data_IF_349594533011
#
_entry.id   IF_349594533011
#
_cell.length_a   1.000
_cell.length_b   1.000
_cell.length_c   1.000
_cell.angle_alpha   90.00
_cell.angle_beta   90.00
_cell.angle_gamma   90.00
#
_symmetry.space_group_name_H-M   'P 1'
#
loop_
_entity.id
_entity.type
_entity.pdbx_description
1 polymer ?
#
# COMPACT_ATOMS: atom_id res chain seq x y z
N UNK A 1 61.30 26.30 -45.43
CA UNK A 1 61.98 26.65 -43.91
C UNK A 1 60.89 26.10 -42.97
N UNK A 2 60.95 24.73 -42.71
CA UNK A 2 59.97 24.08 -41.49
C UNK A 2 60.39 24.24 -40.47
N UNK A 3 58.82 24.59 -39.46
CA UNK A 3 59.18 24.91 -38.04
C UNK A 3 57.48 24.39 -37.59
N UNK A 4 57.32 22.83 -37.08
CA UNK A 4 56.70 22.84 -36.52
C UNK A 4 56.92 22.52 -35.23
N UNK A 5 55.57 22.93 -34.46
CA UNK A 5 55.88 23.03 -32.92
C UNK A 5 54.75 21.89 -32.40
N UNK A 6 55.24 20.79 -32.04
CA UNK A 6 54.51 19.87 -31.25
C UNK A 6 54.08 20.70 -29.98
N UNK A 7 52.99 21.24 -29.32
CA UNK A 7 53.08 21.24 -27.60
C UNK A 7 52.56 19.19 -27.14
N UNK A 8 53.41 18.59 -26.48
CA UNK A 8 52.99 17.41 -25.51
C UNK A 8 52.47 17.53 -24.83
N UNK A 9 51.36 16.63 -24.62
CA UNK A 9 50.64 15.99 -23.49
C UNK A 9 51.66 16.23 -22.01
N UNK A 10 50.75 16.30 -20.75
CA UNK A 10 50.78 16.10 -19.63
C UNK A 10 49.18 16.39 -18.78
N UNK A 11 48.85 15.90 -19.39
CA UNK A 11 47.24 15.57 -18.23
C UNK A 11 47.69 14.32 -17.06
N UNK A 12 48.09 14.59 -16.30
CA UNK A 12 48.11 13.47 -14.70
C UNK A 12 46.35 13.35 -14.59
N UNK A 13 45.95 12.35 -14.47
CA UNK A 13 44.56 11.81 -14.62
C UNK A 13 44.57 11.68 -12.95
N UNK A 14 43.83 12.35 -12.19
CA UNK A 14 43.43 12.33 -11.29
C UNK A 14 41.62 11.52 -11.05
N UNK A 15 42.15 10.10 -11.19
CA UNK A 15 41.41 8.95 -10.87
C UNK A 15 40.78 9.48 -9.72
N UNK A 16 39.66 9.87 -9.36
CA UNK A 16 38.90 10.49 -8.47
C UNK A 16 38.16 9.50 -8.37
N UNK A 17 38.61 8.14 -7.57
CA UNK A 17 37.28 6.94 -7.03
C UNK A 17 36.37 7.86 -6.32
N UNK A 18 35.36 8.62 -6.43
CA UNK A 18 34.03 8.36 -5.63
C UNK A 18 33.83 7.29 -5.06
N UNK A 19 33.87 6.99 -4.10
CA UNK A 19 33.64 5.95 -3.14
C UNK A 19 32.12 6.93 -2.78
N UNK A 20 30.88 6.31 -3.30
CA UNK A 20 29.78 5.99 -3.45
C UNK A 20 29.54 5.83 -1.51
N UNK A 21 29.37 5.89 -0.53
CA UNK A 21 29.23 5.57 0.43
C UNK A 21 27.71 5.53 0.86
N UNK A 22 27.08 4.01 0.00
CA UNK A 22 25.67 4.11 -0.15
C UNK A 22 25.24 3.80 1.60
N UNK A 23 24.42 4.89 2.46
CA UNK A 23 24.20 4.28 3.91
C UNK A 23 23.83 3.14 3.91
N UNK A 24 24.53 2.43 4.59
CA UNK A 24 23.49 0.93 4.97
C UNK A 24 22.48 1.14 6.35
N UNK A 25 21.29 1.12 5.78
CA UNK A 25 20.45 1.51 7.23
C UNK A 25 21.20 0.19 7.93
N UNK A 26 21.94 0.56 9.11
CA UNK A 26 21.89 -0.37 10.02
C UNK A 26 20.35 -0.77 10.54
N UNK A 27 20.45 -2.00 10.85
CA UNK A 27 19.28 -3.08 11.77
C UNK A 27 19.13 -2.38 13.15
N UNK A 28 18.17 -1.74 12.97
CA UNK A 28 17.92 -0.38 14.68
C UNK A 28 17.80 -1.70 15.75
N UNK A 29 18.76 -1.98 16.32
CA UNK A 29 18.69 -2.82 17.50
C UNK A 29 17.13 -2.50 18.66
N UNK A 30 16.88 -2.94 18.66
CA UNK A 30 15.47 -3.22 19.45
C UNK A 30 15.79 -2.67 21.59
N UNK A 31 15.42 -1.50 21.09
CA UNK A 31 15.30 -0.13 22.34
C UNK A 31 14.66 -1.47 23.74
N UNK A 32 15.16 -2.19 24.48
CA UNK A 32 15.02 -2.46 25.50
C UNK A 32 14.18 -1.23 26.34
N UNK A 33 12.60 -1.13 27.04
CA UNK A 33 11.77 -0.54 27.47
C UNK A 33 11.05 -0.96 28.65
N UNK A 34 10.87 -0.76 29.67
CA UNK A 34 9.63 -0.68 30.32
C UNK A 34 8.46 -1.40 30.12
N UNK A 35 7.62 -2.56 30.61
CA UNK A 35 6.85 -2.87 30.23
C UNK A 35 5.71 -2.28 30.96
N UNK A 36 4.34 -2.19 30.64
CA UNK A 36 3.06 -1.40 31.67
C UNK A 36 2.90 -2.04 32.65
N UNK A 37 3.27 -1.57 34.11
CA UNK A 37 3.48 -2.26 35.15
C UNK A 37 1.70 -1.88 35.89
N UNK A 38 0.67 -2.76 36.52
CA UNK A 38 0.83 -4.05 36.61
C UNK A 38 0.56 -4.41 34.79
N UNK A 39 1.34 -5.73 34.39
CA UNK A 39 0.77 -6.46 33.61
C UNK A 39 -0.35 -6.92 33.51
N UNK A 40 -0.63 -7.85 34.65
CA UNK A 40 -1.65 -8.79 35.19
C UNK A 40 -2.79 -8.07 35.70
N UNK A 41 -4.21 -7.87 34.86
CA UNK A 41 -5.26 -6.74 35.24
C UNK A 41 -5.55 -5.49 34.46
N UNK A 42 -4.54 -5.05 33.94
CA UNK A 42 -4.88 -3.84 32.94
C UNK A 42 -5.88 -4.21 31.97
N UNK A 43 -6.62 -3.02 31.87
CA UNK A 43 -7.94 -2.69 30.82
C UNK A 43 -7.33 -3.04 29.82
N UNK A 44 -8.22 -3.76 28.86
CA UNK A 44 -7.44 -4.31 27.73
C UNK A 44 -8.07 -2.92 26.67
N UNK A 45 -6.56 -2.71 25.73
CA UNK A 45 -6.72 -1.39 25.06
C UNK A 45 -7.66 -1.25 24.07
N UNK A 46 -8.51 -0.02 23.87
CA UNK A 46 -9.72 0.33 23.35
C UNK A 46 -9.18 0.44 22.07
N UNK A 47 -9.22 -0.56 21.33
CA UNK A 47 -9.07 -0.22 19.69
C UNK A 47 -10.00 0.77 19.04
N UNK A 48 -9.81 2.07 18.71
CA UNK A 48 -9.95 3.36 18.55
C UNK A 48 -11.34 2.51 16.86
N UNK A 49 -12.16 3.52 16.74
CA UNK A 49 -13.63 3.34 16.09
C UNK A 49 -13.86 4.82 15.31
N UNK A 50 -14.03 4.70 14.10
CA UNK A 50 -14.19 5.62 13.01
C UNK A 50 -15.87 5.85 12.98
N UNK A 51 -17.16 6.18 13.28
CA UNK A 51 -18.65 5.56 13.13
C UNK A 51 -18.85 6.54 11.96
N UNK A 52 -19.80 6.12 11.03
CA UNK A 52 -20.60 6.51 10.57
C UNK A 52 -21.41 7.24 10.91
N UNK A 53 -21.95 8.67 10.43
CA UNK A 53 -23.00 9.48 11.12
C UNK A 53 -23.53 9.99 9.43
N UNK A 54 -24.75 10.08 9.66
CA UNK A 54 -26.14 10.93 8.52
C UNK A 54 -25.88 10.21 7.44
N UNK A 55 -26.03 8.63 7.12
CA UNK A 55 -25.87 7.38 6.40
C UNK A 55 -24.27 7.42 5.69
N UNK A 56 -23.41 7.87 6.51
CA UNK A 56 -21.64 8.23 5.39
C UNK A 56 -20.98 8.00 6.23
N UNK A 57 -19.58 7.18 6.00
CA UNK A 57 -18.63 7.34 6.62
C UNK A 57 -17.07 7.56 5.90
N UNK A 58 -17.33 8.71 6.68
CA UNK A 58 -15.80 9.42 6.14
C UNK A 58 -14.95 9.55 7.16
N UNK A 59 -13.40 9.00 5.94
CA UNK A 59 -12.46 8.36 7.18
C UNK A 59 -10.98 8.91 6.54
N UNK A 60 -10.10 9.47 7.48
CA UNK A 60 -8.36 9.55 6.54
C UNK A 60 -8.07 8.24 7.43
N UNK A 61 -7.52 7.45 6.38
CA UNK A 61 -6.90 6.30 6.72
C UNK A 61 -5.31 6.19 6.19
N UNK A 62 -4.19 6.29 7.51
CA UNK A 62 -3.12 6.70 6.61
C UNK A 62 -2.35 4.97 7.60
N UNK A 63 -1.38 4.48 6.58
CA UNK A 63 -0.36 4.03 6.91
C UNK A 63 1.31 4.53 6.93
N UNK A 64 1.85 4.66 8.44
CA UNK A 64 3.08 5.36 8.63
C UNK A 64 3.62 4.09 9.32
N UNK A 65 4.73 4.79 9.60
CA UNK A 65 5.87 4.00 10.57
C UNK A 65 6.36 4.94 11.52
N UNK A 66 6.60 4.04 12.55
CA UNK A 66 7.07 4.27 13.88
C UNK A 66 7.73 3.83 14.79
N UNK A 67 8.16 3.86 16.04
CA UNK A 67 8.32 3.29 16.76
C UNK A 67 7.18 2.61 17.91
N UNK A 68 7.03 1.28 18.00
CA UNK A 68 6.20 0.33 18.57
C UNK A 68 6.69 -0.45 19.63
N UNK A 69 6.08 -0.56 21.01
CA UNK A 69 6.51 -0.93 22.64
C UNK A 69 5.65 -2.51 22.00
N UNK A 70 6.52 -3.75 21.63
CA UNK A 70 5.97 -4.58 21.95
C UNK A 70 6.42 -6.15 22.78
N UNK A 71 5.95 -6.39 23.35
CA UNK A 71 6.29 -7.66 24.44
C UNK A 71 7.59 -8.38 23.54
N UNK A 72 8.36 -8.79 23.98
CA UNK A 72 9.53 -9.85 23.74
C UNK A 72 9.27 -11.16 24.32
N UNK A 73 9.08 -10.95 25.19
CA UNK A 73 9.14 -12.12 26.20
C UNK A 73 8.01 -11.57 27.37
N UNK A 74 7.16 -12.81 27.85
CA UNK A 74 5.92 -12.99 28.68
C UNK A 74 6.00 -13.82 29.80
N UNK A 75 8.07 -14.03 30.26
CA UNK A 75 8.00 -14.85 31.36
C UNK A 75 8.12 -14.30 32.30
N UNK A 76 9.11 -14.82 33.27
CA UNK A 76 8.93 -14.18 34.78
C UNK A 76 8.92 -12.57 35.07
N UNK A 77 10.43 -12.36 34.13
CA UNK A 77 10.19 -10.83 34.02
C UNK A 77 9.94 -10.88 32.42
N UNK A 78 8.09 -9.99 32.53
CA UNK A 78 8.14 -9.36 31.25
C UNK A 78 9.00 -8.47 30.84
N UNK A 79 9.53 -8.81 29.10
CA UNK A 79 10.62 -7.98 28.61
C UNK A 79 9.86 -6.93 27.44
N UNK A 80 9.80 -5.61 27.31
CA UNK A 80 9.21 -4.95 26.19
C UNK A 80 10.15 -4.35 25.51
N UNK A 81 10.50 -4.54 24.11
CA UNK A 81 10.97 -3.58 23.40
C UNK A 81 10.47 -2.85 22.79
N UNK A 82 10.88 -1.67 22.18
CA UNK A 82 10.41 -1.07 21.05
C UNK A 82 10.96 -1.20 19.93
N UNK A 83 10.05 -1.30 18.54
CA UNK A 83 10.27 -2.03 17.74
C UNK A 83 9.98 -0.79 16.35
N UNK A 84 10.51 -0.44 15.57
CA UNK A 84 10.26 0.59 14.56
C UNK A 84 9.47 -0.90 13.66
N UNK A 85 8.43 -0.16 13.46
CA UNK A 85 6.66 -0.70 13.16
C UNK A 85 5.90 -0.03 11.75
N UNK A 86 4.96 -0.88 11.05
CA UNK A 86 4.53 -0.04 9.90
C UNK A 86 2.92 -0.36 10.57
N UNK A 87 1.75 0.50 10.88
CA UNK A 87 0.68 0.52 11.72
C UNK A 87 -0.25 1.99 10.72
N UNK A 88 -1.67 0.86 10.96
CA UNK A 88 -2.74 2.05 10.11
C UNK A 88 -3.11 2.60 11.09
N UNK A 89 -3.50 4.27 11.06
CA UNK A 89 -3.74 5.11 12.07
C UNK A 89 -4.73 5.52 11.39
N UNK A 90 -5.81 6.78 12.11
CA UNK A 90 -6.70 7.33 10.94
C UNK A 90 -7.57 8.20 12.00
N UNK A 91 -8.76 8.74 10.90
CA UNK A 91 -9.82 9.66 12.08
C UNK A 91 -10.83 9.87 11.25
N UNK A 92 -12.31 10.70 11.40
CA UNK A 92 -13.36 10.91 10.93
C UNK A 92 -13.33 12.28 10.10
N UNK A 93 -13.50 12.26 8.98
CA UNK A 93 -13.72 13.53 8.00
C UNK A 93 -14.90 14.02 8.77
N UNK A 94 -15.51 13.42 9.25
CA UNK A 94 -17.31 13.81 9.47
C UNK A 94 -16.99 14.76 10.69
N UNK A 95 -16.36 14.56 11.57
CA UNK A 95 -16.41 15.11 13.09
C UNK A 95 -14.67 14.94 13.31
N UNK A 96 -13.83 15.76 12.99
CA UNK A 96 -12.44 15.92 14.14
C UNK A 96 -12.58 15.59 15.46
N UNK A 97 -12.04 15.12 16.17
CA UNK A 97 -11.96 14.92 17.36
C UNK A 97 -10.81 15.14 18.50
N UNK A 98 -10.56 15.40 19.51
CA UNK A 98 -9.18 15.87 20.44
C UNK A 98 -8.35 14.53 20.44
N UNK A 99 -8.74 13.97 19.98
CA UNK A 99 -8.08 12.61 20.07
C UNK A 99 -7.75 12.28 18.55
N UNK A 100 -7.72 12.91 17.81
CA UNK A 100 -6.98 12.62 16.26
C UNK A 100 -5.56 12.60 16.12
N UNK A 101 -4.93 11.73 15.01
CA UNK A 101 -5.06 10.70 14.86
C UNK A 101 -5.60 9.39 15.85
N UNK A 102 -6.69 8.96 15.81
CA UNK A 102 -7.07 7.68 16.65
C UNK A 102 -6.09 6.27 16.84
N UNK A 103 -5.08 6.73 17.07
CA UNK A 103 -4.05 5.67 17.91
C UNK A 103 -3.61 5.72 19.28
N UNK A 104 -3.02 4.36 19.41
CA UNK A 104 -2.67 3.93 20.93
C UNK A 104 -1.14 4.97 20.73
N UNK A 105 -0.51 5.58 21.29
CA UNK A 105 0.75 6.53 21.32
C UNK A 105 1.62 5.38 20.99
N UNK A 106 2.19 4.39 21.99
CA UNK A 106 3.47 2.95 21.87
C UNK A 106 3.09 1.95 21.70
N UNK A 107 1.92 1.59 21.97
CA UNK A 107 1.00 0.65 21.63
C UNK A 107 0.66 0.17 20.45
N UNK A 108 0.99 -1.82 20.38
CA UNK A 108 1.04 -2.32 18.95
C UNK A 108 -0.82 -2.32 18.96
N UNK A 109 -1.41 -1.62 18.44
CA UNK A 109 -2.83 -2.02 18.51
C UNK A 109 -3.40 -2.25 16.58
N UNK A 110 -4.19 -2.87 16.43
CA UNK A 110 -4.82 -2.67 15.32
C UNK A 110 -5.19 -1.02 14.55
N UNK A 111 -5.21 -1.01 13.36
CA UNK A 111 -5.88 0.50 13.02
C UNK A 111 -7.35 0.15 13.36
N UNK A 112 -7.58 1.56 12.65
CA UNK A 112 -9.02 2.32 13.55
C UNK A 112 -10.13 0.96 12.81
N UNK A 113 -11.07 0.58 13.94
CA UNK A 113 -12.91 0.28 13.51
C UNK A 113 -13.26 0.90 12.91
N UNK A 114 -13.58 0.82 11.21
CA UNK A 114 -14.18 1.81 10.58
C UNK A 114 -15.81 0.58 10.96
N UNK A 115 -16.74 1.47 11.26
CA UNK A 115 -18.16 1.22 11.59
C UNK A 115 -19.27 1.83 10.90
N UNK A 116 -19.65 0.80 9.73
CA UNK A 116 -20.79 1.58 8.95
C UNK A 116 -22.23 0.67 9.43
N UNK A 117 -23.05 1.49 8.74
CA UNK A 117 -24.01 0.62 8.84
C UNK A 117 -24.51 0.30 7.40
N UNK A 118 -25.09 -0.90 7.00
CA UNK A 118 -26.25 -1.71 5.95
C UNK A 118 -27.08 0.31 5.06
N UNK A 119 -26.15 0.11 3.66
CA UNK A 119 -26.28 1.39 3.08
C UNK A 119 -25.87 2.70 3.00
N UNK A 120 -25.15 2.29 4.55
CA UNK A 120 -24.33 3.60 4.28
C UNK A 120 -23.00 3.54 3.24
N UNK A 121 -22.52 5.16 2.38
CA UNK A 121 -21.55 5.71 1.83
C UNK A 121 -20.76 5.53 2.55
N UNK A 122 -19.69 5.04 1.75
CA UNK A 122 -18.14 4.70 2.58
C UNK A 122 -17.51 5.52 2.09
N UNK A 123 -16.51 6.53 2.44
CA UNK A 123 -15.28 6.94 1.64
C UNK A 123 -14.07 7.44 2.14
N UNK A 124 -12.89 6.90 2.39
CA UNK A 124 -12.02 6.77 2.64
C UNK A 124 -10.89 7.18 1.94
N UNK A 125 -10.37 8.33 2.63
CA UNK A 125 -9.31 8.77 1.95
C UNK A 125 -7.64 7.80 2.90
N UNK A 126 -6.53 7.27 1.79
CA UNK A 126 -6.15 6.63 2.12
C UNK A 126 -4.91 6.75 1.68
N UNK A 127 -3.97 6.96 2.47
CA UNK A 127 -2.06 7.48 2.64
C UNK A 127 -1.22 6.34 3.06
N UNK A 128 -0.75 6.08 2.12
CA UNK A 128 0.72 5.76 2.85
C UNK A 128 2.00 6.42 2.66
N UNK A 129 2.16 6.71 3.89
CA UNK A 129 3.27 7.85 4.26
C UNK A 129 4.65 6.51 4.85
N UNK A 130 4.93 5.63 4.55
CA UNK A 130 6.27 5.05 4.90
C UNK A 130 7.37 5.46 4.20
N UNK A 131 7.98 5.65 5.42
CA UNK A 131 9.61 5.80 4.87
C UNK A 131 9.93 4.52 4.60
N UNK A 132 10.34 4.29 3.44
CA UNK A 132 11.13 3.31 2.84
C UNK A 132 12.61 3.35 3.41
N UNK A 133 13.52 3.87 3.80
CA UNK A 133 14.66 4.45 4.34
C UNK A 133 14.72 3.79 5.69
N UNK A 134 13.49 3.39 6.31
CA UNK A 134 13.17 2.56 8.13
C UNK A 134 13.13 1.09 7.45
N UNK A 135 13.23 0.48 6.05
CA UNK A 135 13.12 -0.61 6.16
C UNK A 135 13.78 -1.74 5.07
N UNK A 136 14.75 -1.38 4.66
CA UNK A 136 16.12 -1.77 3.71
C UNK A 136 15.74 -2.89 3.05
N UNK A 137 15.70 -3.90 4.04
CA UNK A 137 15.37 -5.25 3.35
C UNK A 137 13.66 -5.79 2.89
N UNK A 138 12.99 -5.37 2.35
CA UNK A 138 11.09 -5.39 2.34
C UNK A 138 11.14 -4.57 1.74
N UNK A 139 11.51 -3.80 0.84
CA UNK A 139 10.96 -3.02 -0.47
C UNK A 139 10.78 -3.77 -1.81
N UNK A 140 9.94 -3.33 -2.66
CA UNK A 140 9.96 -3.81 -3.91
C UNK A 140 11.08 -3.94 -4.37
N UNK A 141 10.99 -4.85 -5.68
CA UNK A 141 11.88 -5.65 -5.98
C UNK A 141 12.74 -4.78 -6.77
N UNK A 142 11.96 -3.36 -7.24
CA UNK A 142 12.84 -2.32 -7.99
C UNK A 142 13.58 -1.51 -7.04
N UNK A 143 13.57 -1.29 -5.73
CA UNK A 143 14.68 -0.47 -5.34
C UNK A 143 15.64 -0.65 -4.27
N UNK A 144 15.82 -1.94 -4.24
CA UNK A 144 17.25 -2.51 -3.66
C UNK A 144 17.95 -3.06 -4.94
N UNK A 145 17.69 -3.49 -6.09
CA UNK A 145 17.92 -4.24 -7.69
C UNK A 145 18.79 -5.28 -6.61
N UNK A 146 18.14 -6.46 -6.26
CA UNK A 146 18.51 -7.30 -5.66
C UNK A 146 17.42 -8.42 -6.12
N UNK A 147 17.64 -9.35 -7.02
CA UNK A 147 16.24 -10.49 -7.28
C UNK A 147 15.89 -11.08 -6.30
N UNK A 148 16.50 -11.16 -4.87
CA UNK A 148 16.39 -11.71 -4.21
C UNK A 148 15.45 -11.37 -2.73
N UNK A 149 14.10 -10.04 -3.26
CA UNK A 149 13.71 -9.28 -2.20
C UNK A 149 12.49 -10.01 -1.42
N UNK A 150 12.03 -9.66 -0.17
CA UNK A 150 11.13 -9.74 0.52
C UNK A 150 11.05 -10.63 1.80
N UNK A 151 11.92 -10.37 3.14
CA UNK A 151 11.81 -10.89 4.40
C UNK A 151 12.09 -12.23 4.67
N UNK A 152 13.67 -12.25 3.78
CA UNK A 152 14.34 -13.93 3.97
C UNK A 152 14.25 -13.95 5.61
N UNK A 153 13.30 -15.22 6.37
CA UNK A 153 13.76 -15.24 7.57
C UNK A 153 14.97 -16.14 7.92
N UNK A 154 15.66 -15.11 8.63
CA UNK A 154 16.51 -16.27 9.21
C UNK A 154 16.52 -17.37 10.55
N UNK A 155 16.70 -18.46 10.38
CA UNK A 155 16.45 -19.42 10.94
C UNK A 155 18.11 -19.37 12.23
N UNK A 156 17.72 -18.14 13.35
CA UNK A 156 18.92 -18.20 14.11
C UNK A 156 20.46 -18.24 13.44
N UNK A 157 20.97 -18.00 14.78
CA UNK A 157 22.69 -17.48 14.24
C UNK A 157 23.31 -18.45 13.66
N UNK A 158 23.12 -18.32 12.39
CA UNK A 158 24.10 -19.03 10.51
C UNK A 158 23.61 -20.12 9.85
N UNK A 159 21.95 -20.06 9.39
CA UNK A 159 21.46 -20.85 8.77
C UNK A 159 20.21 -20.19 7.79
N UNK A 160 20.55 -20.22 6.39
CA UNK A 160 19.20 -19.72 5.61
C UNK A 160 18.78 -20.98 6.00
N UNK A 161 17.33 -20.33 5.89
CA UNK A 161 15.89 -20.93 6.34
C UNK A 161 15.71 -22.10 5.51
N UNK A 162 16.57 -23.56 5.24
CA UNK A 162 16.24 -24.29 4.75
C UNK A 162 15.00 -25.40 5.29
N UNK A 163 13.78 -24.97 5.34
CA UNK A 163 12.73 -24.99 5.16
C UNK A 163 12.40 -25.70 4.04
N UNK A 164 12.96 -27.10 4.06
CA UNK A 164 12.71 -27.93 2.98
C UNK A 164 11.55 -28.59 2.70
N UNK A 165 10.28 -28.29 3.61
CA UNK A 165 9.58 -28.75 3.57
C UNK A 165 8.12 -27.47 4.05
N UNK A 166 8.84 -26.09 4.41
CA UNK A 166 7.93 -25.33 4.45
C UNK A 166 7.28 -24.49 3.10
N UNK A 167 6.24 -23.77 3.25
CA UNK A 167 5.56 -22.94 2.08
C UNK A 167 6.88 -22.32 1.50
N UNK A 168 6.76 -22.18 -0.09
CA UNK A 168 7.44 -21.56 -0.98
C UNK A 168 6.50 -19.87 -1.12
N UNK A 169 7.14 -19.34 0.02
CA UNK A 169 6.24 -17.93 0.07
C UNK A 169 6.29 -17.60 -1.59
N UNK A 170 4.78 -17.12 -2.02
CA UNK A 170 4.87 -16.70 -3.24
C UNK A 170 5.68 -15.74 -3.75
N UNK A 171 6.52 -15.53 -4.93
CA UNK A 171 7.37 -14.76 -5.31
C UNK A 171 6.79 -13.76 -5.05
N UNK A 172 7.42 -13.04 -4.06
CA UNK A 172 6.81 -11.87 -3.44
C UNK A 172 6.14 -10.76 -4.72
N UNK A 173 4.86 -10.51 -4.25
CA UNK A 173 3.47 -10.01 -5.53
C UNK A 173 4.16 -8.53 -4.85
N UNK A 174 4.46 -8.48 -3.95
CA UNK A 174 5.17 -6.84 -3.33
C UNK A 174 5.82 -6.97 -2.45
N UNK A 175 6.58 -5.69 -2.63
CA UNK A 175 7.51 -5.32 -1.19
C UNK A 175 6.48 -4.78 -0.09
N UNK A 176 7.39 -4.39 1.07
CA UNK A 176 6.29 -4.93 2.27
C UNK A 176 6.00 -2.74 2.56
N UNK A 177 6.92 -2.05 1.33
CA UNK A 177 5.86 -0.29 1.57
C UNK A 177 4.97 -0.18 0.46
N UNK A 178 4.42 -1.71 -0.38
CA UNK A 178 3.16 -1.36 -0.89
C UNK A 178 2.42 -1.96 -0.18
N UNK A 179 0.93 -1.34 -0.12
CA UNK A 179 0.46 -1.46 0.46
C UNK A 179 -1.31 -1.41 -0.60
N UNK A 180 -2.45 -2.75 -0.27
CA UNK A 180 -3.82 -2.58 -0.50
C UNK A 180 -4.93 -2.29 0.52
N UNK A 181 -5.57 -1.84 0.55
CA UNK A 181 -6.76 -1.83 1.51
C UNK A 181 -7.61 -2.92 0.99
N UNK A 182 -8.04 -3.79 1.83
CA UNK A 182 -9.19 -5.09 0.95
C UNK A 182 -10.15 -4.85 2.18
N UNK A 183 -11.56 -4.97 1.49
CA UNK A 183 -12.62 -5.17 2.81
C UNK A 183 -12.94 -6.30 2.66
N UNK A 184 -12.46 -7.23 3.56
CA UNK A 184 -13.23 -8.81 3.70
C UNK A 184 -14.26 -8.44 4.30
N UNK A 185 -15.37 -10.14 3.16
CA UNK A 185 -16.73 -10.22 4.51
C UNK A 185 -17.48 -9.14 3.08
N UNK A 186 -16.80 -7.95 2.70
CA UNK A 186 -18.00 -7.82 1.77
C UNK A 186 -17.46 -7.81 0.37
N UNK A 187 -18.23 -8.08 -0.31
CA UNK A 187 -18.26 -8.05 -2.10
C UNK A 187 -18.70 -6.92 -2.64
N UNK A 188 -17.81 -5.47 -1.97
CA UNK A 188 -18.08 -4.23 -2.57
C UNK A 188 -17.13 -4.12 -3.66
N UNK A 189 -17.58 -4.14 -4.92
CA UNK A 189 -17.59 -3.97 -6.19
C UNK A 189 -16.05 -4.15 -6.53
N UNK A 190 -15.72 -5.54 -6.65
CA UNK A 190 -14.32 -5.97 -6.61
C UNK A 190 -13.50 -5.36 -8.11
N UNK A 191 -14.12 -4.35 -8.92
CA UNK A 191 -13.32 -3.98 -10.05
C UNK A 191 -13.09 -2.31 -10.24
N UNK A 192 -13.51 -1.50 -9.06
CA UNK A 192 -13.47 -0.46 -8.73
C UNK A 192 -12.49 0.25 -7.36
N UNK A 193 -13.06 1.39 -7.68
CA UNK A 193 -12.55 2.49 -6.45
C UNK A 193 -12.71 1.76 -5.01
N UNK A 194 -14.27 0.90 -4.92
CA UNK A 194 -14.03 -0.05 -3.27
C UNK A 194 -13.76 -0.97 -2.88
N UNK A 195 -13.27 -2.20 -3.67
CA UNK A 195 -12.28 -3.65 -3.14
C UNK A 195 -11.54 -3.98 -4.00
N UNK A 196 -10.88 -3.36 -4.95
CA UNK A 196 -9.96 -3.71 -6.08
C UNK A 196 -8.66 -3.98 -5.15
N UNK A 197 -8.68 -5.42 -4.92
CA UNK A 197 -7.67 -6.54 -4.43
C UNK A 197 -6.03 -6.40 -5.07
N UNK A 198 -6.30 -5.70 -6.34
CA UNK A 198 -4.96 -5.89 -7.50
C UNK A 198 -4.66 -4.66 -7.32
N UNK A 199 -4.71 -3.22 -6.46
CA UNK A 199 -4.16 -2.13 -6.56
C UNK A 199 -2.88 -2.57 -6.02
N UNK A 200 -1.76 -1.50 -5.98
CA UNK A 200 -0.70 -1.29 -5.40
C UNK A 200 -0.57 -0.20 -5.12
N UNK A 201 -0.71 0.51 -3.93
CA UNK A 201 -0.22 1.95 -3.29
C UNK A 201 1.32 1.77 -2.78
N UNK A 202 1.94 2.32 -3.75
CA UNK A 202 3.36 2.74 -3.05
C UNK A 202 3.44 3.82 -1.94
N UNK A 203 4.61 4.18 -1.49
CA UNK A 203 4.62 5.36 -0.36
C UNK A 203 4.80 6.97 -1.15
N UNK A 204 4.09 7.40 -0.96
CA UNK A 204 3.90 9.16 -1.03
C UNK A 204 5.82 9.60 -0.69
N UNK A 205 6.10 10.39 -1.64
CA UNK A 205 7.24 11.48 -1.45
C UNK A 205 7.08 12.88 -0.45
N UNK A 206 5.90 12.59 0.06
CA UNK A 206 5.61 13.98 1.15
C UNK A 206 3.97 13.29 1.30
N UNK A 207 3.53 15.03 2.00
CA UNK A 207 1.96 15.08 2.62
C UNK A 207 1.06 15.31 1.08
N UNK A 208 -0.07 14.51 1.07
CA UNK A 208 -0.71 15.00 0.08
C UNK A 208 -1.05 17.10 -0.18
N UNK A 209 -0.50 16.91 -1.07
CA UNK A 209 -0.71 19.03 -1.94
C UNK A 209 -2.37 19.15 -1.57
N UNK A 210 -2.75 20.80 -1.16
CA UNK A 210 -3.90 21.52 -1.33
C UNK A 210 -5.04 21.53 -2.41
N UNK A 211 -3.80 21.10 -3.68
CA UNK A 211 -4.69 20.38 -4.85
C UNK A 211 -5.07 19.02 -5.06
N UNK A 212 -4.06 18.24 -4.47
CA UNK A 212 -4.28 16.89 -4.11
C UNK A 212 -5.47 16.66 -3.42
N UNK A 213 -5.70 17.35 -1.94
CA UNK A 213 -6.86 17.41 -1.66
C UNK A 213 -8.29 17.21 -1.92
N UNK A 214 -8.08 18.89 -2.83
CA UNK A 214 -9.00 19.58 -3.57
C UNK A 214 -9.86 18.24 -4.44
N UNK A 215 -9.04 17.64 -5.34
CA UNK A 215 -9.40 16.21 -6.38
C UNK A 215 -9.96 15.43 -5.63
N UNK A 216 -9.42 14.76 -4.21
CA UNK A 216 -9.83 13.56 -3.15
C UNK A 216 -11.59 14.21 -3.57
N UNK A 217 -11.64 15.69 -2.86
CA UNK A 217 -12.99 16.08 -2.57
C UNK A 217 -14.08 16.05 -3.94
N UNK A 218 -13.93 16.76 -5.11
CA UNK A 218 -14.28 16.28 -6.46
C UNK A 218 -14.27 14.80 -6.35
N UNK A 219 -13.95 14.17 -6.36
CA UNK A 219 -14.06 12.60 -6.49
C UNK A 219 -15.19 12.06 -5.58
N UNK A 220 -14.93 12.38 -4.10
CA UNK A 220 -16.22 11.52 -3.49
C UNK A 220 -17.65 12.67 -3.45
N UNK A 221 -17.37 14.03 -3.84
CA UNK A 221 -18.95 14.37 -4.06
C UNK A 221 -19.23 14.03 -5.82
N UNK A 222 -18.64 13.91 -6.79
CA UNK A 222 -19.02 12.79 -8.02
C UNK A 222 -19.45 11.37 -7.22
N UNK A 223 -18.54 10.29 -6.17
CA UNK A 223 -18.93 9.33 -6.27
C UNK A 223 -20.63 9.05 -5.04
N UNK A 224 -20.53 10.33 -4.41
CA UNK A 224 -22.22 11.02 -3.72
C UNK A 224 -23.00 11.07 -4.81
N UNK A 225 -22.59 11.19 -5.66
CA UNK A 225 -24.26 11.49 -6.89
C UNK A 225 -24.41 10.85 -7.45
N UNK A 226 -23.37 9.47 -8.57
CA UNK A 226 -22.95 9.02 -9.19
C UNK A 226 -23.15 7.44 -8.69
N UNK A 227 -22.48 7.29 -7.69
CA UNK A 227 -21.92 5.98 -7.26
C UNK A 227 -19.91 6.08 -7.52
N UNK A 228 -19.83 5.10 -7.41
CA UNK A 228 -18.44 4.60 -7.41
C UNK A 228 -17.81 4.27 -8.92
N UNK A 229 -16.54 4.98 -9.52
CA UNK A 229 -16.44 5.38 -11.02
C UNK A 229 -16.09 3.95 -11.45
N UNK A 230 -16.67 3.40 -12.31
CA UNK A 230 -16.30 1.88 -13.26
C UNK A 230 -15.63 1.85 -13.73
N UNK A 231 -14.75 3.13 -14.37
CA UNK A 231 -13.26 3.23 -14.93
C UNK A 231 -12.54 4.53 -14.44
N UNK A 232 -11.22 3.81 -14.84
CA UNK A 232 -10.47 4.77 -14.38
C UNK A 232 -10.32 6.20 -15.13
N UNK A 233 -11.00 5.92 -16.59
CA UNK A 233 -11.28 7.45 -17.00
C UNK A 233 -12.44 8.26 -16.55
N UNK A 234 -13.41 7.81 -15.63
CA UNK A 234 -14.34 8.54 -14.75
C UNK A 234 -13.86 9.04 -13.66
N UNK A 235 -12.75 9.23 -13.52
CA UNK A 235 -11.73 9.56 -12.29
C UNK A 235 -11.82 11.63 -13.03
N UNK A 236 -11.82 12.21 -12.04
CA UNK A 236 -11.31 13.25 -12.02
C UNK A 236 -10.10 13.65 -13.06
N UNK A 237 -10.04 14.58 -13.88
CA UNK A 237 -8.92 14.36 -14.91
C UNK A 237 -7.56 15.07 -14.57
N UNK A 238 -7.79 15.70 -13.36
CA UNK A 238 -6.52 15.97 -12.57
C UNK A 238 -6.02 14.86 -11.82
N UNK A 239 -6.64 13.97 -11.28
CA UNK A 239 -6.51 13.01 -10.30
C UNK A 239 -5.70 11.71 -11.54
N UNK A 240 -5.81 11.90 -13.05
CA UNK A 240 -5.25 10.90 -13.50
C UNK A 240 -4.29 11.43 -14.24
N UNK A 241 -4.11 12.84 -14.08
CA UNK A 241 -3.06 13.21 -14.57
C UNK A 241 -1.93 13.09 -13.23
N UNK A 242 -2.27 13.40 -12.15
CA UNK A 242 -1.21 13.45 -10.77
C UNK A 242 -0.50 11.91 -11.04
N UNK A 243 -1.62 11.11 -10.67
CA UNK A 243 -1.38 9.48 -10.53
C UNK A 243 -0.28 9.03 -11.52
N UNK A 244 -0.33 9.59 -12.86
CA UNK A 244 0.38 9.49 -14.37
C UNK A 244 1.59 10.03 -14.03
N UNK A 245 1.53 11.36 -13.30
CA UNK A 245 3.18 12.31 -13.05
C UNK A 245 3.68 11.79 -11.72
N UNK A 246 2.99 10.98 -10.69
CA UNK A 246 3.77 10.08 -9.80
C UNK A 246 4.17 8.96 -9.83
N UNK A 247 3.94 8.07 -11.09
CA UNK A 247 4.11 7.03 -11.46
C UNK A 247 5.30 7.29 -12.20
N UNK A 248 5.13 7.97 -12.89
CA UNK A 248 6.38 8.54 -14.00
C UNK A 248 7.69 8.89 -13.04
N UNK A 249 7.07 9.71 -12.49
CA UNK A 249 8.41 10.17 -11.36
C UNK A 249 9.30 9.09 -10.75
N UNK A 250 8.24 8.49 -9.92
CA UNK A 250 8.77 6.79 -9.13
C UNK A 250 9.44 6.35 -10.00
N UNK A 251 9.16 5.90 -11.93
CA UNK A 251 9.83 5.05 -12.82
C UNK A 251 11.15 5.85 -12.66
N UNK A 252 11.12 7.17 -12.59
CA UNK A 252 12.28 7.89 -12.97
C UNK A 252 12.80 8.38 -11.76
N UNK A 253 12.80 7.94 -10.58
CA UNK A 253 13.76 8.06 -9.52
C UNK A 253 14.03 7.59 -8.39
N UNK A 254 13.11 5.76 -8.55
CA UNK A 254 13.48 5.13 -7.61
C UNK A 254 14.75 4.59 -7.58
N UNK A 255 15.72 4.18 -6.81
CA UNK A 255 16.95 4.01 -6.53
C UNK A 255 16.87 2.35 -7.22
N UNK A 256 17.86 2.15 -8.34
CA UNK A 256 18.01 1.11 -8.08
C UNK A 256 19.19 0.39 -8.33
N UNK A 257 19.34 -0.69 -7.33
CA UNK A 257 21.04 -1.23 -7.07
C UNK A 257 21.54 -0.06 -6.42
N UNK A 258 20.88 0.67 -5.08
CA UNK A 258 21.50 2.07 -5.09
C UNK A 258 22.09 3.08 -5.46
N UNK A 259 21.83 3.20 -7.37
CA UNK A 259 22.25 4.40 -7.67
C UNK A 259 20.48 4.51 -8.10
N UNK A 260 20.58 6.40 -7.94
CA UNK A 260 19.28 6.91 -8.41
C UNK A 260 20.15 7.32 -9.50
N UNK A 261 19.11 8.02 -10.54
CA UNK A 261 19.15 8.56 -11.70
C UNK A 261 19.94 9.93 -11.70
N UNK A 262 20.78 10.42 -12.52
CA UNK A 262 20.52 12.12 -12.27
C UNK A 262 19.39 12.28 -12.54
N UNK A 263 19.18 14.07 -11.70
CA UNK A 263 18.26 14.50 -12.69
C UNK A 263 17.94 14.73 -13.97
N UNK A 264 17.03 14.70 -14.79
CA UNK A 264 16.78 14.54 -16.34
C UNK A 264 17.13 13.43 -16.54
N UNK A 265 17.80 12.32 -16.22
CA UNK A 265 18.37 11.45 -16.80
C UNK A 265 17.24 10.34 -17.37
N UNK A 266 17.73 9.16 -17.81
CA UNK A 266 16.65 7.94 -17.98
C UNK A 266 16.33 7.44 -17.05
N UNK A 267 15.49 6.89 -16.79
CA UNK A 267 14.37 5.98 -15.91
C UNK A 267 15.74 5.02 -15.11
N UNK A 268 15.99 4.90 -13.72
CA UNK A 268 16.89 4.13 -13.01
C UNK A 268 16.36 3.12 -13.05
N UNK A 269 14.79 3.00 -12.84
CA UNK A 269 14.36 1.04 -13.09
C UNK A 269 14.55 0.68 -14.50
N UNK A 270 14.66 -0.62 -14.49
CA UNK A 270 15.03 -1.05 -15.54
C UNK A 270 13.25 -1.02 -16.82
N UNK A 271 13.18 -1.50 -17.89
CA UNK A 271 11.82 -1.14 -18.39
C UNK A 271 10.98 -2.30 -17.71
N UNK A 272 11.56 -3.51 -17.41
CA UNK A 272 10.54 -4.54 -16.81
C UNK A 272 10.07 -4.10 -15.54
N UNK A 273 11.01 -3.50 -14.68
CA UNK A 273 10.40 -2.99 -13.59
C UNK A 273 9.44 -1.85 -13.53
N UNK A 274 9.35 -0.84 -14.34
CA UNK A 274 8.69 0.48 -14.60
C UNK A 274 7.25 -0.11 -14.58
N UNK A 275 6.58 1.04 -14.01
CA UNK A 275 4.98 0.75 -13.40
C UNK A 275 4.16 1.45 -14.50
N UNK A 276 5.01 2.36 -15.05
CA UNK A 276 4.27 3.04 -15.57
C UNK A 276 3.54 3.11 -17.27
N UNK A 277 4.67 1.79 -18.25
CA UNK A 277 4.25 1.36 -18.84
C UNK A 277 2.67 -0.15 -18.97
N UNK A 278 2.94 -0.64 -17.15
CA UNK A 278 1.99 -1.64 -17.06
C UNK A 278 0.49 -0.81 -16.89
N UNK A 279 0.44 0.55 -15.96
CA UNK A 279 -0.67 1.10 -15.80
C UNK A 279 -1.40 1.56 -17.38
N UNK A 280 -0.32 2.14 -18.34
CA UNK A 280 -0.98 2.20 -19.72
C UNK A 280 -1.34 1.24 -20.57
N UNK A 281 -1.37 0.32 -20.28
CA UNK A 281 -1.86 -1.02 -20.90
C UNK A 281 -2.75 -1.14 -20.50
N UNK A 282 -2.97 -1.18 -19.05
CA UNK A 282 -4.46 -1.62 -18.24
C UNK A 282 -5.32 -0.55 -18.57
N UNK A 283 -5.18 0.89 -18.71
CA UNK A 283 -5.52 1.82 -18.90
C UNK A 283 -6.23 1.98 -20.55
N UNK A 284 -5.31 1.87 -21.41
CA UNK A 284 -5.94 1.21 -23.02
C UNK A 284 -6.73 0.11 -23.24
N UNK A 285 -6.34 -1.12 -22.27
CA UNK A 285 -7.42 -1.83 -22.33
C UNK A 285 -8.97 -2.34 -21.07
N UNK A 286 -9.10 -0.63 -21.21
CA UNK A 286 -10.12 0.07 -19.99
C UNK A 286 -10.17 -1.20 -18.75
N UNK A 287 -9.12 -1.36 -17.90
CA UNK A 287 -9.12 -1.77 -16.77
C UNK A 287 -8.64 -0.54 -16.07
N UNK A 288 -8.49 -1.33 -14.58
CA UNK A 288 -8.10 -0.34 -13.70
C UNK A 288 -6.99 -0.26 -13.51
N UNK A 289 -6.06 0.90 -13.62
CA UNK A 289 -4.36 0.75 -13.51
C UNK A 289 -4.00 0.37 -11.97
N UNK A 290 -3.12 -0.74 -11.82
CA UNK A 290 -2.89 -1.42 -10.50
C UNK A 290 -2.14 -0.52 -10.15
N UNK A 291 -0.76 0.27 -10.13
CA UNK A 291 -0.09 1.00 -9.50
C UNK A 291 -0.51 1.95 -9.52
N UNK A 292 -0.49 2.91 -7.88
CA UNK A 292 -0.99 4.41 -7.59
C UNK A 292 0.01 4.69 -6.61
N UNK A 293 0.44 6.23 -6.35
CA UNK A 293 1.68 6.50 -5.24
C UNK A 293 1.09 7.82 -4.61
N UNK A 294 0.93 7.15 -3.04
CA UNK A 294 1.04 7.65 -1.92
C UNK A 294 -0.35 7.83 -1.44
N UNK A 295 -1.02 7.96 -2.71
CA UNK A 295 -2.58 8.13 -2.06
C UNK A 295 -4.01 7.29 -3.06
N UNK A 296 -4.78 7.03 -2.42
CA UNK A 296 -6.17 6.42 -2.93
C UNK A 296 -7.66 6.80 -2.30
N UNK A 297 -8.38 7.13 -3.15
CA UNK A 297 -9.34 7.87 -2.69
C UNK A 297 -10.62 6.10 -2.60
N UNK A 298 -10.99 5.63 -1.53
CA UNK A 298 -12.01 4.14 -2.02
C UNK A 298 -13.41 4.90 -1.59
N UNK A 299 -14.11 4.47 -1.91
CA UNK A 299 -15.40 4.68 -2.08
C UNK A 299 -16.49 3.82 -2.86
N UNK A 300 -17.50 3.60 -2.02
CA UNK A 300 -18.52 2.45 -2.33
C UNK A 300 -19.58 2.57 -1.28
N UNK A 301 -20.63 1.58 -1.57
CA UNK A 301 -21.78 1.62 -0.86
C UNK A 301 -22.17 0.79 0.04
N UNK A 302 -21.90 0.23 1.27
CA UNK A 302 -22.31 -1.13 1.88
C UNK A 302 -23.59 -1.03 1.71
N UNK A 303 -23.68 -2.73 0.61
CA UNK A 303 -25.02 -2.81 0.06
C UNK A 303 -26.35 -3.01 1.00
N UNK A 304 -27.26 -2.96 0.60
CA UNK A 304 -28.55 -3.28 1.77
C UNK A 304 -29.15 -4.88 1.05
N UNK A 305 -29.21 -5.38 2.21
CA UNK A 305 -29.74 -6.87 1.36
C UNK A 305 -30.62 -6.45 1.03
N UNK A 306 -31.35 -6.88 0.03
CA UNK A 306 -32.83 -7.00 -0.42
C UNK A 306 -32.62 -8.41 -0.38
N UNK A 307 -33.20 -9.24 -0.01
CA UNK A 307 -33.52 -10.82 -0.21
C UNK A 307 -34.53 -11.42 -1.92
N UNK A 308 -34.84 -10.18 -2.55
CA UNK A 308 -35.43 -10.25 -3.59
C UNK A 308 -34.67 -10.15 -4.89
N UNK A 309 -33.16 -9.56 -4.75
CA UNK A 309 -32.05 -9.31 -5.69
C UNK A 309 -31.09 -10.09 -5.56
N UNK A 310 -30.97 -10.26 -3.85
CA UNK A 310 -29.52 -10.43 -3.36
C UNK A 310 -29.40 -12.12 -3.07
N UNK A 311 -29.27 -13.05 -4.02
CA UNK A 311 -29.42 -14.68 -4.21
C UNK A 311 -27.85 -14.81 -3.72
N UNK A 312 -27.72 -15.60 -2.10
CA UNK A 312 -26.70 -16.00 -1.52
C UNK A 312 -26.04 -17.28 -2.94
N UNK A 313 -25.11 -16.70 -3.30
CA UNK A 313 -23.72 -17.28 -4.20
C UNK A 313 -23.60 -16.79 -5.41
N UNK A 314 -24.77 -15.59 -5.79
CA UNK A 314 -24.58 -14.33 -7.00
C UNK A 314 -23.89 -13.14 -6.56
N UNK A 315 -23.15 -12.49 -7.29
CA UNK A 315 -22.37 -11.12 -7.13
C UNK A 315 -23.30 -10.50 -7.45
N UNK A 316 -23.66 -8.99 -6.66
CA UNK A 316 -24.68 -7.92 -7.24
C UNK A 316 -23.98 -7.55 -8.37
N UNK A 317 -24.97 -7.68 -9.48
CA UNK A 317 -24.63 -6.25 -10.67
C UNK A 317 -25.11 -7.97 -11.57
N UNK A 318 -24.93 -8.34 -11.92
CA UNK A 318 -25.88 -9.14 -12.81
C UNK A 318 -27.41 -9.21 -12.96
N UNK A 319 -28.48 -8.09 -13.57
CA UNK A 319 -29.40 -8.09 -14.20
C UNK A 319 -29.83 -8.99 -15.05
N UNK A 320 -30.78 -9.79 -14.68
CA UNK A 320 -30.80 -11.15 -15.33
C UNK A 320 -31.35 -10.89 -16.86
N UNK A 321 -30.31 -10.20 -18.26
CA UNK A 321 -30.59 -11.25 -18.89
C UNK A 321 -30.88 -12.57 -18.70
N UNK A 322 -32.16 -13.11 -18.90
CA UNK A 322 -32.60 -14.51 -18.77
C UNK A 322 -32.36 -15.28 -20.18
N UNK A 323 -31.22 -15.49 -20.09
CA UNK A 323 -30.86 -16.48 -21.37
C UNK A 323 -31.57 -18.26 -21.07
N UNK A 324 -32.67 -18.27 -21.50
CA UNK A 324 -33.54 -19.34 -21.35
C UNK A 324 -32.22 -20.82 -22.36
N UNK A 325 -31.63 -21.06 -21.83
CA UNK A 325 -30.82 -22.62 -22.25
C UNK A 325 -31.71 -23.76 -21.55
N UNK A 326 -32.49 -24.04 -21.94
CA UNK A 326 -33.20 -25.48 -21.78
C UNK A 326 -31.91 -26.24 -21.94
N UNK A 327 -30.96 -27.05 -21.44
CA UNK A 327 -30.13 -27.65 -21.48
C UNK A 327 -29.87 -28.50 -20.40
N UNK A 328 -31.22 -29.43 -19.78
CA UNK A 328 -31.35 -30.43 -19.04
C UNK A 328 -30.23 -31.42 -19.15
N UNK A 329 -28.88 -31.81 -18.77
CA UNK A 329 -28.05 -32.85 -18.34
C UNK A 329 -28.05 -33.59 -16.92
N UNK A 330 -28.62 -34.43 -16.28
CA UNK A 330 -28.17 -34.94 -15.18
C UNK A 330 -27.11 -35.43 -15.30
N UNK A 331 -26.14 -35.30 -14.64
CA UNK A 331 -25.09 -36.26 -14.44
C UNK A 331 -25.30 -36.47 -12.64
N UNK A 332 -25.64 -38.11 -13.00
CA UNK A 332 -25.44 -38.75 -11.44
C UNK A 332 -23.65 -38.90 -11.02
N UNK A 333 -23.20 -38.69 -9.63
CA UNK A 333 -22.13 -38.71 -9.36
C UNK A 333 -22.57 -40.24 -8.33
N UNK A 334 -21.47 -41.33 -8.11
CA UNK A 334 -21.57 -42.16 -7.32
C UNK A 334 -21.44 -42.04 -6.14
N UNK A 335 -22.10 -42.03 -4.83
CA UNK A 335 -21.71 -42.20 -3.59
C UNK A 335 -20.83 -43.65 -3.50
N UNK A 336 -19.19 -43.50 -2.85
CA UNK A 336 -18.68 -44.40 -1.96
C UNK A 336 -18.99 -43.30 -0.52
#
# INVERSE_FOLDING_TARGET
>A
MKNKFSALVAACGLLLVLVVFVPRATAQEPRIVDCPNPLAGQGLLTVPEIKSEGGRLKALLVLSDNDRRVMWDTGTTPRCATQYMRYFHGYSLLKPGPEDPLFSKSDPIPGPTLRARVGDLIEIQFENLINTQHFSNSLDRGESGQNDGCDITFAGTGGKSQNLNGDTMPNCLHGSSTVNVHFHGTHTTPNTSGDNVLLFIRPAQGALTPDGQRVLNEFFTACEKTGPPMYWTDMPAYWQGLQKQFVTNYDNTAPYKGQSPPPGGPPALPKNMQLSPVNQREIANRLWPQYQIGYFPYCFKVPAYDPALVKMGRRPGRTGTTRTSTGRRRSTWPTE
#
